data_IF_587187979882
#
_entry.id   IF_587187979882
#
_cell.length_a   1.000
_cell.length_b   1.000
_cell.length_c   1.000
_cell.angle_alpha   90.00
_cell.angle_beta   90.00
_cell.angle_gamma   90.00
#
_symmetry.space_group_name_H-M   'P 1'
#
loop_
_entity.id
_entity.type
_entity.pdbx_description
1 polymer ?
#
# COMPACT_ATOMS: atom_id res chain seq x y z
N UNK A 1 15.68 -30.40 -10.03
CA UNK A 1 13.82 -29.82 -9.42
C UNK A 1 14.56 -29.55 -8.18
N UNK A 2 14.57 -28.52 -7.33
CA UNK A 2 14.61 -28.26 -5.38
C UNK A 2 13.39 -27.62 -5.31
N UNK A 3 13.02 -28.46 -4.56
CA UNK A 3 11.61 -28.18 -3.70
C UNK A 3 11.59 -27.96 -2.10
N UNK A 4 11.31 -26.85 -1.40
CA UNK A 4 11.58 -26.39 -0.24
C UNK A 4 10.08 -26.72 0.63
N UNK A 5 9.75 -26.54 1.65
CA UNK A 5 8.67 -26.76 2.16
C UNK A 5 8.80 -25.47 3.47
N UNK A 6 7.69 -25.20 2.80
CA UNK A 6 7.36 -23.73 3.94
C UNK A 6 6.74 -23.82 5.14
N UNK A 7 6.97 -23.85 6.31
CA UNK A 7 5.83 -23.86 7.06
C UNK A 7 5.80 -21.96 7.37
N UNK A 8 4.34 -21.94 7.23
CA UNK A 8 4.05 -20.53 8.01
C UNK A 8 3.38 -20.76 9.59
N UNK A 9 3.32 -19.87 10.08
CA UNK A 9 3.40 -19.51 11.69
C UNK A 9 1.50 -19.29 11.69
N UNK A 10 0.54 -19.13 10.64
CA UNK A 10 -0.72 -19.65 10.12
C UNK A 10 -1.23 -20.35 9.91
N UNK A 11 -2.80 -21.39 10.58
CA UNK A 11 -3.24 -22.26 10.33
C UNK A 11 -3.85 -22.10 8.37
N UNK A 12 -4.36 -21.16 8.65
CA UNK A 12 -5.38 -20.63 6.65
C UNK A 12 -4.65 -19.82 6.11
N UNK A 13 -3.56 -20.23 5.52
CA UNK A 13 -2.72 -19.54 4.16
C UNK A 13 -3.50 -19.87 2.85
N UNK A 14 -2.98 -18.86 2.43
CA UNK A 14 -3.64 -18.08 1.36
C UNK A 14 -3.28 -18.59 0.13
N UNK A 15 -2.28 -18.99 0.61
CA UNK A 15 -1.09 -19.71 -0.38
C UNK A 15 -0.82 -21.00 -0.64
N UNK A 16 -0.87 -21.61 -2.00
CA UNK A 16 -1.02 -22.73 -2.32
C UNK A 16 0.50 -23.02 -2.22
N UNK A 17 1.33 -22.64 -3.82
CA UNK A 17 3.15 -22.44 -4.30
C UNK A 17 3.06 -20.66 -4.64
N UNK A 18 5.03 -20.83 -4.61
CA UNK A 18 5.48 -20.16 -5.09
C UNK A 18 6.92 -20.73 -5.55
N UNK A 19 6.62 -20.52 -7.09
CA UNK A 19 7.85 -20.79 -8.04
C UNK A 19 8.70 -19.88 -8.90
N UNK A 20 9.76 -20.83 -8.92
CA UNK A 20 10.54 -19.84 -10.59
C UNK A 20 11.02 -20.54 -11.68
N UNK A 21 10.17 -20.11 -12.48
CA UNK A 21 10.61 -20.54 -13.80
C UNK A 21 11.29 -20.12 -14.77
N UNK A 22 11.58 -20.85 -15.97
CA UNK A 22 12.34 -20.20 -17.04
C UNK A 22 12.20 -20.77 -17.96
N UNK A 23 11.99 -19.91 -19.38
CA UNK A 23 11.66 -20.39 -20.53
C UNK A 23 13.22 -19.84 -21.76
N UNK A 24 13.65 -21.18 -22.32
CA UNK A 24 14.73 -20.66 -23.24
C UNK A 24 14.38 -21.62 -24.49
N UNK A 25 14.45 -21.00 -25.72
CA UNK A 25 14.03 -21.39 -27.22
C UNK A 25 14.18 -23.39 -27.28
N UNK A 26 15.57 -23.77 -26.33
CA UNK A 26 15.94 -25.03 -26.81
C UNK A 26 15.44 -26.03 -25.23
N UNK A 27 15.04 -25.60 -24.06
CA UNK A 27 14.54 -26.45 -23.18
C UNK A 27 13.12 -26.33 -22.97
N UNK A 28 12.53 -24.95 -23.26
CA UNK A 28 11.18 -25.29 -23.14
C UNK A 28 11.16 -23.99 -21.62
N UNK A 29 9.94 -24.49 -21.11
CA UNK A 29 9.28 -23.64 -20.55
C UNK A 29 9.83 -25.30 -19.09
N UNK A 30 10.59 -24.66 -17.94
CA UNK A 30 11.17 -25.67 -16.99
C UNK A 30 10.76 -24.36 -15.50
N UNK A 31 10.70 -25.24 -14.45
CA UNK A 31 10.30 -25.17 -12.77
C UNK A 31 11.83 -25.10 -11.94
N UNK A 32 12.63 -24.12 -12.14
CA UNK A 32 14.08 -24.26 -11.51
C UNK A 32 13.61 -24.55 -9.95
N UNK A 33 13.00 -23.70 -9.47
CA UNK A 33 12.53 -23.98 -7.48
C UNK A 33 11.33 -23.58 -7.40
N UNK A 34 10.97 -23.65 -6.30
CA UNK A 34 9.07 -24.07 -5.89
C UNK A 34 10.17 -23.95 -4.25
N UNK A 35 8.56 -22.87 -3.43
CA UNK A 35 8.61 -23.45 -2.33
C UNK A 35 6.32 -23.53 -2.34
N UNK A 36 6.69 -24.18 -1.09
CA UNK A 36 4.83 -24.96 -1.46
C UNK A 36 4.79 -24.72 0.05
N UNK A 37 3.82 -24.22 0.11
CA UNK A 37 2.42 -24.06 1.24
C UNK A 37 1.76 -25.23 2.42
N UNK A 38 1.47 -25.48 1.26
CA UNK A 38 0.44 -26.81 1.36
C UNK A 38 0.52 -28.20 0.94
N UNK A 39 0.54 -29.68 2.06
CA UNK A 39 0.60 -30.83 1.71
C UNK A 39 -0.11 -31.28 0.71
N UNK A 40 -1.26 -30.44 0.45
CA UNK A 40 -2.21 -31.22 -0.87
C UNK A 40 -1.48 -30.97 -2.45
N UNK A 41 -1.24 -32.40 -2.36
CA UNK A 41 -0.20 -32.75 -3.81
C UNK A 41 -1.10 -32.03 -4.97
N UNK A 42 -0.19 -31.04 -5.78
CA UNK A 42 -0.67 -29.80 -6.41
C UNK A 42 -1.30 -30.98 -8.24
N UNK A 43 -2.51 -30.85 -7.85
CA UNK A 43 -3.72 -31.50 -8.77
C UNK A 43 -3.21 -31.34 -10.30
N UNK A 44 -2.12 -29.96 -10.93
CA UNK A 44 -1.75 -29.81 -11.91
C UNK A 44 -0.15 -29.74 -11.59
N UNK A 45 0.70 -30.25 -12.72
CA UNK A 45 1.81 -29.62 -12.75
C UNK A 45 2.42 -28.83 -13.06
N UNK A 46 3.60 -27.63 -11.84
CA UNK A 46 3.56 -26.52 -12.04
C UNK A 46 4.12 -26.08 -13.56
N UNK A 47 4.77 -26.98 -14.00
CA UNK A 47 5.20 -26.75 -15.46
C UNK A 47 4.45 -26.64 -16.33
N UNK A 48 3.16 -27.23 -16.22
CA UNK A 48 1.82 -26.75 -17.16
C UNK A 48 1.16 -25.45 -17.01
N UNK A 49 1.16 -24.98 -16.01
CA UNK A 49 0.46 -23.16 -15.30
C UNK A 49 1.52 -22.24 -15.40
N UNK A 50 2.93 -22.85 -15.31
CA UNK A 50 3.70 -21.55 -16.08
C UNK A 50 3.95 -21.65 -17.70
N UNK A 51 3.87 -22.86 -18.32
CA UNK A 51 3.58 -22.70 -20.05
C UNK A 51 2.32 -21.86 -20.04
N UNK A 52 1.23 -21.24 -19.55
CA UNK A 52 0.27 -20.51 -19.94
C UNK A 52 0.49 -18.89 -19.77
N UNK A 53 1.73 -18.49 -18.71
CA UNK A 53 2.52 -17.83 -18.93
C UNK A 53 3.58 -17.19 -19.67
N UNK A 54 4.63 -18.65 -19.97
CA UNK A 54 5.76 -17.98 -20.87
C UNK A 54 5.78 -18.52 -21.99
N UNK A 55 4.56 -19.47 -22.27
CA UNK A 55 4.68 -19.87 -24.06
C UNK A 55 5.04 -18.90 -25.19
N UNK A 56 4.41 -17.81 -24.95
CA UNK A 56 4.28 -17.09 -26.09
C UNK A 56 5.47 -15.75 -26.02
N UNK A 57 6.37 -15.64 -24.81
CA UNK A 57 7.18 -14.60 -24.46
C UNK A 57 8.04 -14.24 -25.73
N UNK A 58 8.58 -15.32 -26.06
CA UNK A 58 9.71 -15.38 -27.35
C UNK A 58 9.15 -14.55 -28.80
N UNK A 59 7.91 -14.69 -29.08
CA UNK A 59 7.25 -13.58 -30.16
C UNK A 59 6.99 -12.14 -30.02
N UNK A 60 7.07 -11.94 -28.52
CA UNK A 60 7.10 -10.21 -27.56
C UNK A 60 8.54 -9.73 -28.03
N UNK A 61 8.16 -8.50 -27.68
CA UNK A 61 9.33 -7.58 -27.86
C UNK A 61 10.21 -7.85 -26.27
N UNK A 62 11.40 -8.31 -26.08
CA UNK A 62 12.25 -8.31 -25.23
C UNK A 62 11.85 -6.54 -24.09
N UNK A 63 12.38 -5.69 -24.65
CA UNK A 63 11.84 -4.22 -24.18
C UNK A 63 10.73 -4.43 -23.15
N UNK A 64 9.35 -5.30 -23.64
CA UNK A 64 8.13 -5.23 -22.42
C UNK A 64 8.81 -6.16 -21.01
N UNK A 65 9.98 -6.80 -21.17
CA UNK A 65 10.20 -7.11 -20.02
C UNK A 65 11.38 -6.51 -19.34
N UNK A 66 11.28 -5.40 -19.65
CA UNK A 66 12.52 -4.43 -19.29
C UNK A 66 12.62 -4.45 -17.34
N UNK A 67 11.15 -3.88 -17.51
CA UNK A 67 10.64 -3.18 -16.05
C UNK A 67 9.86 -4.16 -15.57
N UNK A 68 9.56 -5.81 -15.91
CA UNK A 68 8.94 -7.14 -14.99
C UNK A 68 7.53 -6.44 -15.17
N UNK A 69 6.77 -7.54 -16.18
CA UNK A 69 5.27 -7.44 -16.84
C UNK A 69 5.04 -8.39 -15.84
N UNK A 70 3.65 -7.69 -14.95
CA UNK A 70 2.93 -8.53 -14.12
C UNK A 70 2.04 -9.25 -15.07
N UNK A 71 0.86 -9.95 -14.79
CA UNK A 71 -0.08 -10.44 -15.54
C UNK A 71 -0.43 -11.11 -14.08
N UNK A 72 -1.89 -11.13 -14.27
CA UNK A 72 -3.11 -12.45 -13.39
C UNK A 72 -3.11 -13.15 -13.74
N UNK A 73 -3.63 -13.98 -13.28
CA UNK A 73 -4.82 -15.46 -14.28
C UNK A 73 -5.38 -16.12 -13.10
N UNK A 74 -6.80 -16.44 -13.24
CA UNK A 74 -7.61 -17.41 -12.34
C UNK A 74 -8.01 -18.25 -13.00
N UNK A 75 -7.73 -19.39 -12.39
CA UNK A 75 -8.39 -20.90 -12.81
C UNK A 75 -8.85 -21.46 -11.83
N UNK A 76 -10.64 -21.44 -11.67
CA UNK A 76 -11.51 -21.37 -10.98
C UNK A 76 -11.73 -22.54 -10.97
N UNK A 77 -11.34 -23.76 -11.89
CA UNK A 77 -11.53 -25.41 -11.61
C UNK A 77 -10.53 -25.95 -10.71
N UNK A 78 -9.41 -24.88 -10.32
CA UNK A 78 -8.47 -25.68 -9.19
C UNK A 78 -8.26 -24.26 -8.30
N UNK A 79 -9.34 -23.65 -7.66
CA UNK A 79 -9.59 -22.24 -6.79
C UNK A 79 -8.11 -21.57 -6.65
N UNK A 80 -7.65 -21.14 -7.95
CA UNK A 80 -6.61 -20.75 -7.63
C UNK A 80 -6.04 -19.33 -8.59
N UNK A 81 -5.84 -18.37 -7.76
CA UNK A 81 -5.05 -16.99 -8.62
C UNK A 81 -3.73 -17.33 -8.72
N UNK A 82 -3.48 -16.64 -9.87
CA UNK A 82 -1.97 -16.87 -10.13
C UNK A 82 -2.05 -15.39 -10.62
N UNK A 83 -0.28 -14.79 -9.58
CA UNK A 83 -0.22 -13.48 -10.35
C UNK A 83 1.38 -14.00 -10.55
N UNK A 84 2.08 -13.40 -11.32
CA UNK A 84 3.12 -13.69 -12.11
C UNK A 84 3.78 -12.39 -12.55
N UNK A 85 5.49 -12.00 -12.33
CA UNK A 85 5.91 -11.31 -12.84
C UNK A 85 6.97 -12.09 -14.01
N UNK A 86 7.30 -11.23 -15.15
CA UNK A 86 8.48 -11.66 -15.92
C UNK A 86 9.30 -11.05 -16.28
N UNK A 87 10.19 -11.40 -16.06
CA UNK A 87 11.35 -10.33 -16.79
C UNK A 87 12.40 -11.23 -17.87
N UNK A 88 13.40 -10.51 -18.48
CA UNK A 88 14.19 -10.96 -19.08
C UNK A 88 15.41 -10.84 -18.74
N UNK A 89 16.35 -11.71 -19.41
CA UNK A 89 18.13 -11.70 -18.79
C UNK A 89 18.84 -12.34 -19.59
N UNK A 90 19.88 -11.31 -20.21
CA UNK A 90 20.55 -11.80 -20.91
C UNK A 90 21.97 -12.56 -20.42
N UNK A 91 22.53 -13.60 -20.56
CA UNK A 91 23.63 -14.83 -20.13
C UNK A 91 24.42 -14.93 -20.96
N UNK A 92 25.36 -14.36 -21.56
CA UNK A 92 26.14 -15.28 -22.56
C UNK A 92 26.80 -16.51 -21.88
N UNK A 93 26.31 -17.50 -22.72
CA UNK A 93 25.86 -17.68 -24.38
C UNK A 93 24.38 -17.54 -24.39
N UNK A 94 23.58 -17.89 -22.99
CA UNK A 94 22.26 -17.73 -23.36
C UNK A 94 21.20 -16.72 -22.88
N UNK A 95 20.33 -16.36 -23.31
CA UNK A 95 18.92 -15.16 -22.75
C UNK A 95 18.11 -16.36 -22.38
N UNK A 96 17.80 -15.96 -21.52
CA UNK A 96 16.28 -16.51 -20.68
C UNK A 96 15.17 -15.65 -20.36
N UNK A 97 13.62 -15.81 -20.58
CA UNK A 97 12.85 -15.39 -19.84
C UNK A 97 12.82 -15.95 -18.88
N UNK A 98 12.25 -15.25 -17.18
CA UNK A 98 12.10 -15.74 -16.01
C UNK A 98 11.01 -15.07 -15.76
N UNK A 99 10.26 -15.67 -14.97
CA UNK A 99 9.33 -16.09 -14.19
C UNK A 99 9.63 -16.04 -12.27
N UNK A 100 8.50 -15.57 -11.89
CA UNK A 100 8.22 -15.80 -10.27
C UNK A 100 6.32 -15.78 -10.27
N UNK A 101 6.43 -17.15 -10.11
CA UNK A 101 4.55 -17.31 -10.34
C UNK A 101 4.38 -17.30 -8.15
N UNK A 102 3.02 -16.77 -8.17
CA UNK A 102 2.39 -16.57 -6.85
C UNK A 102 1.38 -17.17 -7.11
N UNK A 103 1.18 -18.63 -6.27
CA UNK A 103 0.01 -19.15 -6.34
C UNK A 103 -1.10 -19.29 -5.13
N UNK A 104 -2.12 -18.67 -5.28
CA UNK A 104 -3.00 -18.77 -3.60
C UNK A 104 -4.65 -19.30 -4.40
N UNK A 105 -4.89 -19.62 -2.94
CA UNK A 105 -6.32 -19.89 -3.38
C UNK A 105 -7.04 -18.60 -4.10
N UNK A 106 -7.97 -18.67 -4.47
CA UNK A 106 -8.92 -17.91 -5.20
C UNK A 106 -10.22 -17.47 -4.27
N UNK A 107 -11.22 -18.25 -3.80
CA UNK A 107 -11.86 -18.41 -2.76
C UNK A 107 -11.28 -17.52 -1.11
N UNK A 108 -10.00 -16.97 -1.31
CA UNK A 108 -9.44 -16.58 0.06
C UNK A 108 -8.75 -15.13 -0.24
N UNK A 109 -8.74 -14.68 -1.75
CA UNK A 109 -8.40 -13.64 -2.42
C UNK A 109 -9.57 -12.43 -2.40
N UNK A 110 -9.94 -11.50 -1.92
CA UNK A 110 -11.03 -10.50 -1.54
C UNK A 110 -10.48 -9.86 -3.25
N UNK A 111 -11.94 -9.13 -3.76
CA UNK A 111 -11.89 -8.57 -4.89
C UNK A 111 -11.76 -6.98 -4.36
N UNK A 112 -10.28 -6.71 -4.34
CA UNK A 112 -10.31 -5.60 -3.37
C UNK A 112 -9.12 -4.62 -4.49
N UNK A 113 -9.50 -3.72 -5.22
CA UNK A 113 -8.09 -3.26 -5.86
C UNK A 113 -6.81 -2.64 -4.95
N UNK A 114 -7.06 -2.12 -3.77
CA UNK A 114 -5.81 -2.03 -3.20
C UNK A 114 -5.04 -3.04 -3.16
N UNK A 115 -5.60 -3.92 -2.74
CA UNK A 115 -4.99 -5.16 -2.76
C UNK A 115 -4.46 -5.68 -3.71
N UNK A 116 -4.67 -5.74 -4.80
CA UNK A 116 -3.81 -5.94 -6.37
C UNK A 116 -3.34 -5.02 -6.11
N UNK A 117 -2.85 -3.71 -6.67
CA UNK A 117 -1.94 -2.88 -6.18
C UNK A 117 -0.64 -3.26 -5.41
N UNK A 118 -1.02 -3.66 -4.50
CA UNK A 118 -0.30 -3.84 -2.95
C UNK A 118 0.34 -5.51 -3.71
N UNK A 119 -0.29 -6.13 -4.23
CA UNK A 119 0.43 -7.28 -4.72
C UNK A 119 1.05 -7.16 -5.90
N UNK A 120 0.73 -6.02 -6.94
CA UNK A 120 1.61 -5.60 -7.86
C UNK A 120 2.95 -5.12 -7.75
N UNK A 121 3.50 -4.15 -6.05
CA UNK A 121 4.24 -3.55 -5.79
C UNK A 121 5.27 -5.02 -4.74
N UNK A 122 4.59 -6.02 -4.16
CA UNK A 122 4.95 -6.67 -3.82
C UNK A 122 6.08 -8.08 -4.89
N UNK A 123 5.65 -8.26 -6.00
CA UNK A 123 5.84 -8.88 -7.13
C UNK A 123 6.66 -8.22 -7.57
N UNK A 124 6.63 -6.94 -7.64
CA UNK A 124 7.66 -5.87 -8.34
C UNK A 124 9.34 -6.81 -7.56
N UNK A 125 9.04 -5.84 -6.31
CA UNK A 125 10.14 -6.08 -5.46
C UNK A 125 11.29 -7.48 -5.49
N UNK A 126 9.73 -8.62 -5.54
CA UNK A 126 10.61 -9.65 -4.75
C UNK A 126 11.30 -10.59 -6.57
N UNK A 127 10.32 -9.93 -7.73
CA UNK A 127 11.42 -10.13 -8.85
C UNK A 127 12.62 -9.83 -9.07
N UNK A 128 12.87 -8.09 -8.69
CA UNK A 128 13.83 -7.93 -8.90
C UNK A 128 14.94 -7.97 -7.48
N UNK A 129 14.58 -8.71 -6.81
CA UNK A 129 15.81 -9.46 -5.78
C UNK A 129 16.12 -10.42 -6.63
N UNK A 130 14.88 -11.27 -7.01
CA UNK A 130 15.32 -12.47 -8.10
C UNK A 130 15.90 -12.12 -8.99
N UNK A 131 15.85 -11.65 -10.15
CA UNK A 131 16.43 -10.94 -11.44
C UNK A 131 18.02 -10.52 -10.28
N UNK A 132 18.81 -9.89 -9.42
CA UNK A 132 19.76 -9.39 -8.75
C UNK A 132 20.43 -10.62 -8.46
N UNK A 133 19.68 -11.48 -7.49
CA UNK A 133 20.08 -13.11 -7.45
C UNK A 133 20.85 -13.73 -8.52
N UNK A 134 19.97 -13.94 -9.48
CA UNK A 134 20.28 -14.47 -10.42
C UNK A 134 21.54 -13.95 -11.01
N UNK A 135 21.94 -12.32 -11.46
CA UNK A 135 23.09 -12.20 -11.40
C UNK A 135 24.19 -11.59 -10.87
N UNK A 136 24.38 -12.25 -9.82
CA UNK A 136 24.69 -12.42 -8.72
C UNK A 136 25.25 -13.98 -8.27
N UNK A 137 24.63 -14.95 -9.03
CA UNK A 137 24.92 -16.41 -9.35
C UNK A 137 24.80 -16.95 -7.96
N UNK A 138 23.50 -16.46 -7.46
CA UNK A 138 22.97 -16.69 -5.97
C UNK A 138 22.69 -18.01 -6.09
N UNK A 139 22.36 -18.77 -5.12
CA UNK A 139 21.23 -20.10 -5.57
C UNK A 139 19.67 -19.47 -5.17
N UNK A 140 18.81 -20.27 -5.41
CA UNK A 140 17.61 -19.69 -5.41
C UNK A 140 16.78 -19.79 -3.83
N UNK A 141 17.67 -20.60 -3.26
CA UNK A 141 17.13 -20.44 -1.54
C UNK A 141 17.88 -19.43 -0.65
N UNK A 142 18.28 -18.37 -1.26
CA UNK A 142 18.86 -17.11 -1.20
C UNK A 142 17.59 -16.37 -0.98
N UNK A 143 16.19 -16.36 -1.63
CA UNK A 143 15.12 -15.99 -1.45
C UNK A 143 13.68 -16.21 -0.53
N UNK A 144 14.28 -17.50 0.39
CA UNK A 144 13.60 -18.13 0.97
C UNK A 144 13.19 -17.08 2.17
N UNK A 145 13.72 -16.54 2.85
CA UNK A 145 13.91 -15.43 4.25
C UNK A 145 12.83 -14.10 3.49
N UNK A 146 12.86 -13.98 2.33
CA UNK A 146 12.03 -12.90 1.52
C UNK A 146 10.47 -13.61 0.90
N UNK A 147 10.64 -14.54 0.42
CA UNK A 147 9.23 -15.12 0.15
C UNK A 147 8.44 -15.40 1.69
N UNK A 148 9.36 -16.27 3.06
CA UNK A 148 8.53 -16.04 3.65
C UNK A 148 7.81 -14.92 4.64
N UNK A 149 8.81 -13.81 4.60
CA UNK A 149 8.22 -12.40 4.84
C UNK A 149 7.01 -12.00 4.17
N UNK A 150 7.41 -11.98 3.04
CA UNK A 150 6.04 -11.84 1.89
C UNK A 150 5.08 -12.56 2.07
N UNK A 151 4.98 -14.07 2.17
CA UNK A 151 3.91 -14.34 2.27
C UNK A 151 3.02 -14.38 3.75
N UNK A 152 4.24 -14.35 4.57
CA UNK A 152 3.33 -13.82 6.29
C UNK A 152 2.43 -12.82 5.93
N UNK A 153 3.13 -11.59 5.24
CA UNK A 153 2.80 -10.55 5.04
C UNK A 153 0.97 -10.28 4.64
N UNK A 154 1.24 -10.43 3.65
CA UNK A 154 0.23 -11.13 2.97
C UNK A 154 -1.22 -11.92 3.31
N UNK A 155 -0.60 -12.81 4.22
CA UNK A 155 -1.23 -13.89 4.75
C UNK A 155 -1.99 -13.16 6.00
N UNK A 156 -1.15 -12.10 6.75
CA UNK A 156 -2.10 -11.41 7.65
C UNK A 156 -3.14 -9.92 6.96
N UNK A 157 -2.62 -9.68 5.50
CA UNK A 157 -3.59 -8.51 4.94
C UNK A 157 -5.25 -9.21 4.71
N UNK A 158 -4.85 -10.48 4.08
CA UNK A 158 -6.44 -11.38 3.80
C UNK A 158 -6.98 -11.80 4.92
N UNK A 159 -6.62 -12.07 5.66
CA UNK A 159 -7.29 -12.47 7.02
C UNK A 159 -7.92 -11.32 8.04
N UNK A 160 -7.11 -10.37 7.53
CA UNK A 160 -7.76 -8.81 8.36
C UNK A 160 -9.37 -8.79 7.79
N UNK A 161 -9.93 -8.26 8.58
CA UNK A 161 -11.52 -7.89 8.19
C UNK A 161 -12.25 -7.36 8.92
N UNK A 162 -12.15 -6.20 8.72
CA UNK A 162 -13.56 -4.88 9.97
C UNK A 162 -15.09 -5.61 9.42
N UNK A 163 -15.40 -6.69 9.69
CA UNK A 163 -16.73 -7.04 9.01
C UNK A 163 -18.07 -5.65 9.83
N UNK A 164 -17.75 -5.82 11.40
CA UNK A 164 -18.92 -5.17 12.28
C UNK A 164 -17.95 -3.82 12.87
N UNK A 165 -17.98 -2.53 13.19
CA UNK A 165 -17.77 -1.71 13.64
C UNK A 165 -18.33 -1.54 14.95
N UNK A 166 -18.20 -1.96 16.05
CA UNK A 166 -18.07 -1.92 17.75
C UNK A 166 -19.14 -0.88 17.85
N UNK A 167 -19.98 -0.61 18.47
CA UNK A 167 -20.19 0.48 18.97
C UNK A 167 -19.78 0.81 20.46
N UNK A 168 -19.43 2.27 20.37
CA UNK A 168 -19.14 3.06 21.54
C UNK A 168 -19.76 4.51 21.70
N UNK A 169 -19.13 5.11 23.21
CA UNK A 169 -19.71 6.01 23.36
C UNK A 169 -18.51 7.04 23.02
N UNK A 170 -18.61 7.95 22.24
CA UNK A 170 -17.38 8.63 22.10
C UNK A 170 -17.24 10.42 22.96
N UNK A 171 -18.41 10.34 23.99
CA UNK A 171 -18.28 11.52 24.60
C UNK A 171 -17.33 11.42 25.75
N UNK A 172 -16.53 10.69 26.02
CA UNK A 172 -15.83 10.64 26.76
C UNK A 172 -14.13 10.99 26.47
N UNK A 173 -14.02 10.70 25.38
CA UNK A 173 -12.88 11.37 24.69
C UNK A 173 -12.71 12.81 24.40
N UNK A 174 -11.64 13.58 24.62
CA UNK A 174 -11.34 14.96 24.04
C UNK A 174 -12.02 15.09 22.94
N UNK A 175 -12.54 16.15 22.28
CA UNK A 175 -12.73 16.34 21.22
C UNK A 175 -12.14 17.90 20.43
N UNK A 176 -10.98 17.89 20.93
CA UNK A 176 -10.01 18.27 19.97
C UNK A 176 -9.12 17.22 19.51
N UNK A 177 -8.71 16.79 20.49
CA UNK A 177 -8.15 15.03 20.31
C UNK A 177 -8.98 14.58 19.00
N UNK A 178 -9.95 13.87 19.00
CA UNK A 178 -10.76 13.31 17.67
C UNK A 178 -10.83 14.30 16.96
N UNK A 179 -10.79 15.69 16.51
CA UNK A 179 -10.99 16.39 15.55
C UNK A 179 -9.53 16.44 15.14
N UNK A 180 -8.35 16.56 15.74
CA UNK A 180 -7.15 16.51 15.23
C UNK A 180 -6.40 15.01 14.42
N UNK A 181 -7.39 13.74 15.22
CA UNK A 181 -7.44 12.53 14.66
C UNK A 181 -8.36 12.51 13.24
N UNK A 182 -9.29 13.08 13.28
CA UNK A 182 -10.16 12.54 12.01
C UNK A 182 -9.07 13.54 10.83
N UNK A 183 -8.65 14.72 11.02
CA UNK A 183 -8.27 15.36 10.66
C UNK A 183 -6.84 14.23 9.53
N UNK A 184 -6.17 14.24 10.61
CA UNK A 184 -4.78 13.74 10.38
C UNK A 184 -5.30 12.05 9.09
N UNK A 185 -6.01 11.39 9.56
CA UNK A 185 -6.87 9.80 9.35
C UNK A 185 -7.28 10.32 7.88
N UNK A 186 -7.77 11.30 7.48
CA UNK A 186 -8.68 11.72 6.07
C UNK A 186 -7.29 11.86 5.11
N UNK A 187 -6.57 13.44 5.51
CA UNK A 187 -4.75 13.45 5.20
C UNK A 187 -3.99 12.43 4.83
N UNK A 188 -4.45 11.29 5.67
CA UNK A 188 -3.62 9.80 4.99
C UNK A 188 -3.75 8.88 4.23
N UNK A 189 -5.17 9.47 3.53
CA UNK A 189 -5.80 8.45 2.80
C UNK A 189 -6.32 7.39 3.68
N UNK A 190 -6.72 7.55 4.82
CA UNK A 190 -7.26 6.66 5.71
C UNK A 190 -6.34 5.20 6.18
N UNK A 191 -5.35 5.54 6.08
CA UNK A 191 -3.66 4.69 6.74
C UNK A 191 -3.54 5.20 8.01
N UNK A 192 -3.97 4.33 8.91
CA UNK A 192 -3.65 4.96 10.61
C UNK A 192 -3.12 3.55 11.29
N UNK A 193 -1.98 4.37 12.19
CA UNK A 193 -1.40 3.28 13.18
C UNK A 193 -1.35 3.87 14.43
N UNK A 194 -2.20 2.94 15.02
CA UNK A 194 -3.05 3.38 17.00
C UNK A 194 -1.65 2.56 17.45
N UNK A 195 -0.74 3.08 18.33
CA UNK A 195 -0.03 2.56 18.98
C UNK A 195 -0.42 3.23 20.60
N UNK A 196 -0.31 1.57 21.28
CA UNK A 196 -1.31 1.81 22.73
C UNK A 196 -0.65 0.49 23.41
N UNK A 197 -0.72 0.64 24.57
CA UNK A 197 -0.10 -0.32 25.86
C UNK A 197 -1.14 -1.44 25.74
N UNK A 198 -2.55 -1.21 25.85
CA UNK A 198 -3.79 -2.35 25.48
C UNK A 198 -4.76 -1.98 24.78
N UNK A 199 -5.20 -3.37 23.82
CA UNK A 199 -5.97 -3.35 22.86
C UNK A 199 -7.91 -2.74 23.78
N UNK A 200 -7.78 -3.04 24.78
CA UNK A 200 -8.87 -1.91 25.52
C UNK A 200 -8.56 -0.27 25.05
N UNK A 201 -8.10 0.25 25.14
CA UNK A 201 -7.60 1.83 25.07
C UNK A 201 -7.56 2.14 23.35
N UNK A 202 -6.93 1.37 22.33
CA UNK A 202 -6.91 1.27 21.50
C UNK A 202 -8.45 1.23 20.65
N UNK A 203 -9.24 0.69 20.67
CA UNK A 203 -10.45 0.08 20.66
C UNK A 203 -12.15 1.27 20.53
N UNK A 204 -12.08 2.14 21.14
CA UNK A 204 -12.62 3.07 21.00
C UNK A 204 -12.34 3.91 19.50
N UNK A 205 -11.04 4.49 19.89
CA UNK A 205 -10.87 5.06 18.74
C UNK A 205 -10.35 4.47 17.28
N UNK A 206 -10.06 3.23 17.61
CA UNK A 206 -9.66 2.39 16.46
C UNK A 206 -11.34 2.40 15.37
N UNK A 207 -12.45 1.77 16.45
CA UNK A 207 -14.05 2.32 16.06
C UNK A 207 -14.24 3.30 15.76
N UNK A 208 -13.98 4.52 16.32
CA UNK A 208 -14.65 5.84 15.74
C UNK A 208 -13.55 5.75 14.28
N UNK A 209 -12.42 5.61 14.21
CA UNK A 209 -11.31 5.88 12.70
C UNK A 209 -12.34 4.67 11.37
N UNK A 210 -12.68 3.34 11.94
CA UNK A 210 -13.10 2.95 11.26
C UNK A 210 -14.66 3.13 10.66
N UNK A 211 -15.71 4.13 11.15
CA UNK A 211 -16.73 4.79 10.50
C UNK A 211 -16.25 5.60 9.76
N UNK A 212 -14.95 6.18 9.32
CA UNK A 212 -14.05 6.96 7.77
C UNK A 212 -13.85 6.23 7.07
N UNK A 213 -13.72 4.92 7.34
CA UNK A 213 -12.82 3.92 6.16
C UNK A 213 -14.01 3.55 4.93
N UNK A 214 -13.48 3.27 3.96
CA UNK A 214 -13.83 2.91 2.68
C UNK A 214 -14.73 1.10 2.72
N UNK A 215 -15.67 0.71 2.42
CA UNK A 215 -15.65 -0.70 2.00
C UNK A 215 -14.83 -1.26 2.01
N UNK A 216 -13.92 -1.10 1.40
CA UNK A 216 -12.71 -1.89 0.73
C UNK A 216 -11.20 -1.40 1.46
N UNK A 217 -11.41 -0.31 1.84
CA UNK A 217 -10.66 -0.61 3.20
C UNK A 217 -11.08 -1.26 4.54
N UNK A 218 -11.77 -1.48 5.03
CA UNK A 218 -12.18 -2.09 6.21
C UNK A 218 -11.66 -2.93 5.89
N UNK A 219 -11.45 -3.86 4.61
CA UNK A 219 -11.00 -5.58 3.95
C UNK A 219 -10.35 -5.39 4.51
N UNK A 220 -9.43 -4.64 4.29
CA UNK A 220 -8.01 -4.50 5.03
C UNK A 220 -7.64 -3.62 6.11
N UNK A 221 -8.29 -3.65 7.03
CA UNK A 221 -7.99 -3.06 8.07
C UNK A 221 -8.23 -3.85 9.41
N UNK A 222 -7.43 -3.72 10.52
CA UNK A 222 -8.13 -4.42 11.50
C UNK A 222 -7.91 -3.73 12.91
N UNK A 223 -8.66 -4.27 13.60
CA UNK A 223 -9.28 -3.73 15.18
C UNK A 223 -8.31 -5.16 16.40
N UNK A 224 -7.52 -5.54 16.09
CA UNK A 224 -6.75 -6.52 16.85
C UNK A 224 -5.14 -5.70 17.20
N UNK A 225 -5.38 -6.29 18.06
CA UNK A 225 -3.45 -6.11 18.69
C UNK A 225 -2.18 -6.22 18.14
N UNK A 226 -1.82 -5.72 17.32
CA UNK A 226 -0.52 -6.18 16.74
C UNK A 226 0.56 -6.08 17.34
N UNK A 227 1.98 -7.11 16.98
CA UNK A 227 3.05 -6.93 17.88
C UNK A 227 3.75 -5.29 16.97
N UNK A 228 3.61 -5.54 15.56
CA UNK A 228 4.51 -4.63 15.09
C UNK A 228 3.57 -4.53 14.16
N UNK A 229 3.77 -2.75 12.92
CA UNK A 229 2.79 -2.63 12.17
C UNK A 229 3.10 -3.76 10.78
N UNK A 230 1.91 -3.74 10.06
CA UNK A 230 1.90 -4.59 8.75
C UNK A 230 1.66 -3.13 7.94
N UNK A 231 2.57 -3.18 6.94
CA UNK A 231 2.49 -2.40 6.02
C UNK A 231 1.34 -3.02 4.92
N UNK A 232 0.02 -1.87 4.44
CA UNK A 232 -0.64 -2.53 3.51
C UNK A 232 -1.84 -2.51 4.42
N UNK A 233 -2.10 -2.68 5.64
CA UNK A 233 -3.32 -2.62 6.47
C UNK A 233 -4.10 -0.78 6.50
N UNK A 234 -4.83 -0.53 6.57
CA UNK A 234 -5.24 0.82 6.37
C UNK A 234 -5.26 1.59 7.79
N UNK A 235 -6.29 0.81 8.44
CA UNK A 235 -6.70 0.77 10.08
C UNK A 235 -6.31 -0.61 10.63
N UNK A 236 -4.86 -0.44 11.40
CA UNK A 236 -4.56 -1.25 12.41
C UNK A 236 -4.31 -0.52 14.30
N UNK A 237 -4.25 -1.29 14.87
CA UNK A 237 -3.74 -1.33 16.61
C UNK A 237 -2.26 -1.88 16.91
N UNK A 238 -1.30 -1.33 17.08
CA UNK A 238 -0.12 -1.91 17.49
C UNK A 238 0.01 -1.93 18.95
N UNK A 239 1.22 -2.74 19.46
CA UNK A 239 2.01 -2.36 21.08
C UNK A 239 2.87 -1.13 20.82
N UNK A 240 3.74 -0.72 21.97
CA UNK A 240 4.33 0.34 21.86
C UNK A 240 5.63 0.07 21.05
N UNK A 241 5.94 0.63 20.21
CA UNK A 241 7.19 0.31 19.36
C UNK A 241 8.18 0.82 19.64
N UNK A 242 9.41 -0.12 19.86
CA UNK A 242 10.95 0.55 20.04
C UNK A 242 11.75 0.96 18.68
N UNK A 243 11.67 0.68 17.76
CA UNK A 243 11.86 1.43 16.48
C UNK A 243 11.42 2.45 16.23
N UNK A 244 12.56 3.74 16.15
CA UNK A 244 11.84 5.01 15.46
C UNK A 244 10.97 5.35 14.40
N UNK A 245 9.96 5.94 14.85
CA UNK A 245 8.64 5.89 14.21
C UNK A 245 8.86 6.25 12.54
N UNK A 246 9.72 7.15 12.26
CA UNK A 246 10.11 7.56 10.88
C UNK A 246 10.41 6.01 10.25
N UNK A 247 11.05 5.37 10.93
CA UNK A 247 12.07 3.81 10.23
C UNK A 247 10.58 2.97 9.80
N UNK A 248 9.62 3.37 10.62
CA UNK A 248 8.35 2.21 10.36
C UNK A 248 7.65 2.60 9.28
N UNK A 249 7.44 4.33 9.77
CA UNK A 249 6.16 4.68 8.96
C UNK A 249 6.64 4.70 7.34
N UNK A 250 7.62 4.64 6.82
CA UNK A 250 8.65 5.00 5.56
C UNK A 250 8.08 3.49 4.88
N UNK A 251 7.92 2.29 5.36
CA UNK A 251 7.24 1.13 5.04
C UNK A 251 6.27 1.33 4.17
N UNK A 252 5.35 2.14 4.87
CA UNK A 252 3.83 2.27 4.19
C UNK A 252 3.99 2.52 2.47
N UNK A 253 3.14 2.41 2.11
CA UNK A 253 3.23 3.13 0.20
C UNK A 253 2.23 3.99 0.07
N UNK A 254 1.43 3.95 1.24
CA UNK A 254 0.65 5.27 1.18
C UNK A 254 1.21 6.34 2.56
N UNK A 255 0.86 7.45 2.62
CA UNK A 255 0.99 9.04 3.49
C UNK A 255 0.29 7.96 4.85
N UNK A 256 0.58 8.18 5.92
CA UNK A 256 0.43 7.40 6.83
C UNK A 256 -0.08 8.13 8.59
N UNK A 257 -0.92 8.21 9.20
CA UNK A 257 -1.10 8.50 10.41
C UNK A 257 -0.85 7.97 11.54
N UNK A 258 0.42 8.26 12.24
CA UNK A 258 0.57 7.24 13.60
C UNK A 258 0.50 7.96 14.81
N UNK A 259 -0.77 7.54 15.59
CA UNK A 259 -1.43 8.49 16.68
C UNK A 259 -0.41 7.57 18.21
N UNK A 260 -0.18 7.98 19.06
CA UNK A 260 0.48 7.51 20.26
C UNK A 260 -0.59 7.72 21.50
N UNK A 261 -1.33 6.58 21.45
CA UNK A 261 -2.60 6.90 23.23
C UNK A 261 -1.43 7.66 24.28
N UNK A 262 -0.66 7.07 24.55
CA UNK A 262 -0.53 7.47 25.33
C UNK A 262 0.28 8.94 26.01
N UNK A 263 0.33 9.56 24.90
CA UNK A 263 0.47 11.00 25.30
C UNK A 263 -0.23 11.93 23.91
N UNK A 264 -1.00 11.41 23.08
CA UNK A 264 -2.00 12.07 22.50
C UNK A 264 -0.91 12.71 21.72
N UNK A 265 -0.17 11.92 21.27
CA UNK A 265 0.61 12.42 19.56
C UNK A 265 -0.38 12.43 18.86
N UNK A 266 -0.23 12.67 17.98
CA UNK A 266 -0.68 12.53 16.34
C UNK A 266 0.82 12.58 15.24
N UNK A 267 0.94 12.02 14.57
CA UNK A 267 2.18 12.66 13.45
C UNK A 267 1.71 11.98 12.05
N UNK A 268 1.87 12.71 11.48
CA UNK A 268 2.09 11.87 9.45
C UNK A 268 2.81 12.35 8.64
N UNK A 269 2.82 11.63 7.57
CA UNK A 269 3.26 11.96 6.67
C UNK A 269 2.56 12.19 5.30
N UNK A 270 3.41 13.50 4.28
CA UNK A 270 2.24 13.80 3.59
C UNK A 270 2.69 13.34 2.51
N UNK A 271 2.09 13.39 1.41
CA UNK A 271 1.37 12.27 -0.01
C UNK A 271 2.92 12.61 -0.80
N UNK A 272 3.52 14.41 -0.45
CA UNK A 272 4.69 14.50 -1.42
C UNK A 272 5.82 13.76 -1.28
N UNK A 273 5.84 13.55 0.23
CA UNK A 273 7.19 12.78 0.98
C UNK A 273 6.94 11.16 0.27
N UNK A 274 5.38 11.13 0.58
CA UNK A 274 5.51 9.90 0.24
C UNK A 274 5.91 9.05 -1.81
N UNK A 275 5.22 9.96 -2.35
CA UNK A 275 5.41 9.68 -3.43
C UNK A 275 6.92 9.54 -3.92
N UNK A 276 7.67 10.49 -3.63
CA UNK A 276 9.15 10.80 -3.40
C UNK A 276 9.92 9.25 -3.11
N UNK A 277 9.33 8.67 -1.76
CA UNK A 277 10.05 7.62 -1.27
C UNK A 277 9.82 6.54 -2.16
N UNK A 278 8.16 6.29 -2.51
CA UNK A 278 7.90 5.22 -3.22
C UNK A 278 8.87 5.12 -4.88
N UNK A 279 9.12 5.70 -5.57
CA UNK A 279 10.22 5.54 -6.47
C UNK A 279 11.61 5.14 -6.08
N UNK A 280 12.03 5.93 -4.70
CA UNK A 280 12.84 5.61 -3.84
C UNK A 280 13.11 4.03 -3.46
N UNK A 281 12.09 3.64 -3.21
CA UNK A 281 11.63 2.45 -1.92
C UNK A 281 11.41 1.75 -3.25
N UNK A 282 11.04 1.13 -4.40
CA UNK A 282 11.44 0.41 -5.27
C UNK A 282 13.27 0.31 -5.46
N UNK A 283 13.92 1.20 -5.75
CA UNK A 283 15.06 1.12 -5.36
C UNK A 283 15.80 0.92 -4.47
N UNK A 284 14.90 1.05 -2.72
CA UNK A 284 15.72 1.16 -1.74
C UNK A 284 15.53 -0.40 -0.91
N UNK A 285 14.52 -1.07 -1.19
CA UNK A 285 14.12 -2.38 -1.35
C UNK A 285 15.18 -3.35 -1.53
N UNK A 286 16.05 -2.97 -2.60
CA UNK A 286 17.21 -3.47 -3.29
C UNK A 286 18.65 -3.41 -2.06
N UNK A 287 18.44 -2.67 -0.84
CA UNK A 287 19.30 -2.30 -0.45
C UNK A 287 19.60 -3.20 1.06
N UNK A 288 18.69 -3.67 1.24
CA UNK A 288 18.37 -4.42 2.50
C UNK A 288 19.41 -5.62 3.00
N UNK A 289 20.02 -5.57 1.12
CA UNK A 289 20.23 -7.10 0.98
C UNK A 289 21.85 -7.10 0.26
N UNK A 290 22.05 -6.05 -0.30
CA UNK A 290 23.50 -5.37 -0.55
C UNK A 290 24.45 -5.07 0.67
N UNK A 291 25.21 -5.86 1.02
CA UNK A 291 26.26 -5.37 2.27
C UNK A 291 27.19 -4.86 1.59
N UNK A 292 27.35 -3.72 1.89
CA UNK A 292 28.77 -2.67 2.63
C UNK A 292 28.89 -1.38 1.90
N UNK A 293 28.26 -1.10 0.48
CA UNK A 293 28.24 0.67 0.03
C UNK A 293 26.82 1.15 0.70
N UNK A 294 25.73 0.87 1.09
CA UNK A 294 24.83 1.52 0.69
C UNK A 294 23.92 1.94 2.04
N UNK A 295 24.26 1.95 3.15
CA UNK A 295 23.86 1.84 4.25
C UNK A 295 23.75 3.70 4.61
N UNK A 296 24.90 3.97 4.03
CA UNK A 296 24.61 6.28 3.61
C UNK A 296 23.41 6.29 2.94
N UNK A 297 23.06 5.79 1.54
CA UNK A 297 21.67 6.28 1.15
C UNK A 297 20.72 6.02 1.95
N UNK A 298 20.83 4.84 2.35
CA UNK A 298 19.24 4.67 3.32
C UNK A 298 18.98 5.81 3.89
N UNK A 299 20.37 5.76 5.08
CA UNK A 299 20.75 6.83 6.36
C UNK A 299 20.19 8.42 5.49
N UNK A 300 20.54 8.93 4.44
CA UNK A 300 20.24 10.20 3.38
C UNK A 300 19.13 9.86 3.20
N UNK A 301 18.12 9.25 2.86
CA UNK A 301 16.70 8.75 2.85
C UNK A 301 16.09 9.07 3.76
N UNK A 302 16.12 8.21 5.57
CA UNK A 302 15.94 8.87 6.55
C UNK A 302 16.23 10.00 7.59
N UNK A 303 16.99 10.77 6.78
CA UNK A 303 17.30 12.10 7.25
C UNK A 303 16.63 13.03 6.73
N UNK A 304 15.84 12.63 5.55
CA UNK A 304 14.85 13.62 4.96
C UNK A 304 13.75 13.16 5.17
N UNK A 305 13.09 11.84 5.31
CA UNK A 305 11.75 11.47 6.08
C UNK A 305 11.63 11.88 7.31
N UNK A 306 10.54 12.89 7.43
CA UNK A 306 10.33 13.51 8.82
C UNK A 306 8.90 13.73 8.79
N UNK A 307 8.23 12.80 9.65
CA UNK A 307 6.80 12.82 10.10
C UNK A 307 6.34 14.42 10.63
N UNK A 308 5.38 14.77 10.39
CA UNK A 308 4.76 15.61 10.64
C UNK A 308 4.15 15.93 11.68
N UNK A 309 3.80 16.52 12.80
CA UNK A 309 2.75 16.78 13.91
C UNK A 309 2.24 17.26 13.44
N UNK A 310 0.33 16.88 13.76
CA UNK A 310 -0.71 17.43 14.03
C UNK A 310 -1.40 18.39 14.53
N UNK A 311 -1.04 19.51 14.42
CA UNK A 311 -1.19 20.86 15.55
C UNK A 311 -2.95 21.25 15.12
N UNK A 312 -3.34 21.50 14.03
CA UNK A 312 -4.73 22.11 13.97
C UNK A 312 -5.48 21.06 13.22
N UNK A 313 -6.77 21.16 13.97
CA UNK A 313 -7.88 20.42 13.00
C UNK A 313 -8.53 21.03 12.01
N UNK A 314 -9.07 20.35 10.97
CA UNK A 314 -9.85 20.64 10.22
C UNK A 314 -10.62 21.67 10.28
N UNK A 315 -11.49 22.44 9.97
CA UNK A 315 -12.92 22.97 10.09
C UNK A 315 -13.88 21.51 10.02
N UNK A 316 -14.06 21.53 8.78
CA UNK A 316 -14.98 20.09 8.41
C UNK A 316 -14.95 19.01 9.65
N UNK A 317 -13.59 18.62 9.68
CA UNK A 317 -13.45 17.64 11.13
C UNK A 317 -13.99 18.07 12.48
N UNK A 318 -13.87 19.58 12.80
CA UNK A 318 -14.22 20.06 14.29
C UNK A 318 -15.73 19.70 14.05
N UNK A 319 -16.32 19.81 12.75
CA UNK A 319 -17.98 20.39 13.02
C UNK A 319 -18.46 18.88 12.77
N UNK A 320 -17.51 18.20 12.11
CA UNK A 320 -18.43 16.46 12.18
C UNK A 320 -18.36 16.08 13.57
N UNK A 321 -17.23 16.29 14.18
CA UNK A 321 -17.02 15.44 15.82
C UNK A 321 -17.94 16.38 16.58
N UNK A 322 -18.50 17.64 15.90
CA UNK A 322 -19.66 18.16 17.35
C UNK A 322 -20.77 17.44 16.81
N UNK A 323 -21.29 17.02 15.62
CA UNK A 323 -22.50 16.44 15.16
C UNK A 323 -22.44 15.51 15.50
N UNK A 324 -21.26 14.58 16.01
CA UNK A 324 -21.52 12.73 16.24
C UNK A 324 -21.62 13.23 17.69
N UNK A 325 -21.31 13.90 18.52
CA UNK A 325 -21.37 14.18 20.28
C UNK A 325 -22.42 14.52 20.69
N UNK A 326 -23.17 15.41 20.03
CA UNK A 326 -24.32 16.18 19.71
C UNK A 326 -25.45 15.08 19.95
N UNK A 327 -25.26 14.26 18.82
CA UNK A 327 -26.76 13.17 18.60
C UNK A 327 -26.31 11.82 19.93
N UNK A 328 -27.72 11.44 19.65
CA UNK A 328 -28.02 10.14 20.39
C UNK A 328 -27.01 9.21 20.00
N UNK A 329 -26.44 8.83 20.67
CA UNK A 329 -25.80 7.42 20.53
C UNK A 329 -26.13 6.29 19.17
N UNK A 330 -27.90 5.94 19.27
CA UNK A 330 -28.41 4.93 18.41
C UNK A 330 -28.05 6.04 16.88
N UNK A 331 -28.11 7.51 16.82
CA UNK A 331 -27.94 8.07 15.73
C UNK A 331 -26.25 8.46 15.32
N UNK A 332 -25.38 8.23 15.67
CA UNK A 332 -24.06 8.28 15.55
C UNK A 332 -23.78 7.84 14.52
N UNK A 333 -23.74 6.30 14.32
CA UNK A 333 -22.97 5.78 13.41
C UNK A 333 -23.42 6.24 11.85
N UNK A 334 -24.83 6.42 11.68
CA UNK A 334 -25.96 7.30 10.48
C UNK A 334 -25.17 8.59 10.33
N UNK A 335 -24.54 9.52 11.24
CA UNK A 335 -23.93 11.06 10.87
C UNK A 335 -22.73 10.08 10.27
N UNK A 336 -21.43 9.50 10.76
CA UNK A 336 -20.69 9.47 10.34
C UNK A 336 -20.43 8.85 8.90
N UNK A 337 -21.74 7.92 8.55
CA UNK A 337 -22.03 7.89 7.13
C UNK A 337 -22.27 8.92 6.53
N UNK A 338 -23.22 9.92 6.83
CA UNK A 338 -23.57 10.79 5.69
C UNK A 338 -22.20 11.81 5.15
N UNK A 339 -21.28 12.12 7.09
CA UNK A 339 -20.82 13.11 7.27
C UNK A 339 -19.62 12.26 5.98
N UNK A 340 -19.05 10.76 5.80
CA UNK A 340 -18.49 10.39 5.03
C UNK A 340 -18.48 10.39 3.49
N UNK A 341 -19.90 10.15 3.59
CA UNK A 341 -20.20 10.05 1.97
C UNK A 341 -20.78 11.82 1.56
N UNK A 342 -20.14 12.79 1.98
CA UNK A 342 -20.41 14.12 1.64
C UNK A 342 -19.09 14.67 1.45
N UNK A 343 -18.33 14.07 2.35
CA UNK A 343 -16.83 14.26 1.69
C UNK A 343 -15.85 13.76 0.61
N UNK A 344 -16.57 12.33 0.42
CA UNK A 344 -16.63 11.36 -0.58
C UNK A 344 -16.61 12.34 -1.93
N UNK A 345 -18.13 12.66 -1.88
CA UNK A 345 -18.58 13.40 -3.21
C UNK A 345 -18.24 14.69 -3.29
N UNK A 346 -17.29 15.05 -2.35
CA UNK A 346 -16.63 16.49 -2.51
C UNK A 346 -15.65 16.25 -2.89
N UNK A 347 -14.67 15.47 -2.81
CA UNK A 347 -13.62 15.13 -3.42
C UNK A 347 -13.44 14.52 -5.13
N UNK A 348 -15.17 14.03 -5.36
CA UNK A 348 -14.89 13.61 -6.86
C UNK A 348 -15.60 14.62 -7.56
N UNK A 349 -16.31 15.78 -6.87
CA UNK A 349 -16.30 17.10 -7.36
C UNK A 349 -14.57 17.83 -7.27
N UNK A 350 -13.90 17.84 -6.75
CA UNK A 350 -12.49 18.02 -7.09
C UNK A 350 -11.93 17.89 -7.72
N UNK A 351 -12.04 16.65 -7.93
CA UNK A 351 -11.35 15.63 -9.47
C UNK A 351 -11.76 16.32 -10.62
N UNK A 352 -13.18 15.93 -10.55
CA UNK A 352 -13.62 16.78 -12.15
C UNK A 352 -13.30 18.28 -12.08
N UNK A 353 -13.73 19.32 -11.45
CA UNK A 353 -12.91 20.51 -11.44
C UNK A 353 -11.83 20.92 -11.69
N UNK A 354 -10.92 20.26 -11.24
CA UNK A 354 -9.50 19.92 -11.81
C UNK A 354 -9.29 19.63 -12.92
N UNK A 355 -9.76 18.40 -13.52
CA UNK A 355 -9.98 18.29 -14.95
C UNK A 355 -9.91 18.98 -15.92
N UNK A 356 -11.35 19.66 -15.63
CA UNK A 356 -11.95 21.12 -16.36
C UNK A 356 -11.05 22.10 -16.24
N UNK A 357 -10.45 22.22 -15.26
CA UNK A 357 -9.20 23.65 -15.52
C UNK A 357 -8.01 23.29 -16.34
N UNK A 358 -7.78 21.90 -16.00
CA UNK A 358 -6.46 21.59 -16.74
C UNK A 358 -6.45 21.75 -18.38
N UNK A 359 -8.13 21.01 -18.51
CA UNK A 359 -8.49 21.21 -20.18
C UNK A 359 -8.34 22.88 -20.78
N UNK A 360 -8.76 23.48 -19.37
CA UNK A 360 -8.64 25.27 -20.44
C UNK A 360 -7.30 25.68 -20.33
N UNK A 361 -6.28 24.80 -19.67
CA UNK A 361 -5.04 25.49 -19.71
C UNK A 361 -4.58 25.05 -20.48
N UNK A 362 -4.71 23.77 -21.37
CA UNK A 362 -3.82 23.46 -22.22
C UNK A 362 -3.09 22.55 -22.01
N UNK A 363 -3.18 21.42 -20.98
CA UNK A 363 -2.90 20.08 -19.99
C UNK A 363 -1.64 21.21 -19.29
N UNK A 364 -1.44 21.90 -18.59
CA UNK A 364 -0.49 22.37 -17.91
C UNK A 364 -0.37 21.32 -16.78
N UNK A 365 1.07 20.87 -16.71
CA UNK A 365 0.96 19.94 -15.09
C UNK A 365 0.79 20.39 -13.86
N UNK A 366 0.70 21.80 -13.85
CA UNK A 366 0.44 22.02 -12.23
C UNK A 366 -1.26 23.15 -12.56
N UNK A 367 -1.73 23.64 -11.24
CA UNK A 367 -2.96 24.47 -11.30
C UNK A 367 -2.13 25.67 -10.49
N UNK A 368 -2.07 26.72 -11.54
CA UNK A 368 -1.93 28.01 -10.78
C UNK A 368 -2.92 27.98 -9.41
N UNK A 369 -2.30 28.65 -8.79
CA UNK A 369 -3.26 29.55 -7.08
C UNK A 369 -3.99 30.07 -7.25
N UNK A 370 -4.41 30.79 -8.62
CA UNK A 370 -5.91 31.48 -8.66
C UNK A 370 -6.80 30.22 -8.84
N UNK A 371 -6.98 29.02 -9.86
CA UNK A 371 -7.39 28.32 -9.92
C UNK A 371 -7.75 27.40 -8.54
N UNK A 372 -6.88 27.15 -8.30
CA UNK A 372 -7.00 26.22 -6.40
C UNK A 372 -8.10 27.01 -5.98
N UNK A 373 -7.94 28.70 -6.25
CA UNK A 373 -8.80 29.47 -4.92
C UNK A 373 -10.39 29.26 -5.33
N UNK A 374 -10.47 29.53 -6.92
CA UNK A 374 -11.55 29.28 -7.12
C UNK A 374 -12.36 27.70 -6.90
N UNK A 375 -12.00 26.85 -7.12
CA UNK A 375 -12.09 25.28 -7.06
C UNK A 375 -12.39 25.05 -5.05
N UNK A 376 -11.67 25.67 -4.17
CA UNK A 376 -11.94 25.89 -2.95
C UNK A 376 -13.22 26.98 -2.89
N UNK A 377 -13.14 27.72 -3.33
CA UNK A 377 -14.23 28.61 -3.11
C UNK A 377 -15.72 27.98 -3.74
N UNK A 378 -15.63 27.27 -4.71
CA UNK A 378 -16.95 26.78 -5.41
C UNK A 378 -17.21 25.36 -4.31
N UNK A 379 -16.09 24.94 -3.49
CA UNK A 379 -16.54 23.49 -2.72
C UNK A 379 -16.70 24.06 -1.65
N UNK A 380 -16.48 25.44 -1.13
CA UNK A 380 -16.94 25.79 -0.15
C UNK A 380 -16.31 25.41 1.33
N UNK A 381 -14.87 24.95 0.69
CA UNK A 381 -13.56 24.60 1.43
C UNK A 381 -12.77 26.00 2.37
N UNK A 382 -12.92 25.59 3.71
CA UNK A 382 -13.11 27.04 4.72
C UNK A 382 -11.54 27.28 5.25
N UNK A 383 -10.51 25.75 5.21
CA UNK A 383 -9.45 25.95 5.41
C UNK A 383 -8.75 24.77 4.99
N UNK A 384 -7.14 25.42 4.84
CA UNK A 384 -6.25 24.43 4.12
C UNK A 384 -6.20 22.90 4.18
N UNK A 385 -6.41 22.70 5.33
CA UNK A 385 -6.86 21.26 6.21
C UNK A 385 -8.02 20.90 5.58
N UNK A 386 -8.87 21.72 5.43
CA UNK A 386 -9.99 20.90 4.62
C UNK A 386 -9.52 20.95 2.80
N UNK A 387 -8.78 21.09 2.33
CA UNK A 387 -8.15 20.88 1.04
C UNK A 387 -7.28 20.36 1.19
N UNK A 388 -6.52 19.82 1.97
CA UNK A 388 -5.62 18.70 2.43
C UNK A 388 -6.68 17.33 2.60
N UNK A 389 -7.25 17.10 3.37
CA UNK A 389 -8.66 16.16 3.63
C UNK A 389 -9.15 16.05 1.87
N UNK A 390 -9.62 16.98 1.24
CA UNK A 390 -10.17 16.63 0.31
C UNK A 390 -9.50 15.89 -1.37
N UNK A 391 -8.06 16.62 -1.29
CA UNK A 391 -7.48 16.51 -1.72
C UNK A 391 -6.95 15.15 -2.11
N UNK A 392 -6.29 14.74 -0.59
CA UNK A 392 -6.06 13.31 0.03
C UNK A 392 -6.94 12.12 -0.70
N UNK A 393 -8.29 12.25 -0.33
CA UNK A 393 -9.07 11.02 -0.54
C UNK A 393 -9.44 11.58 -2.60
N UNK A 394 -9.80 12.48 -2.63
CA UNK A 394 -9.38 12.73 -4.80
C UNK A 394 -8.30 11.96 -4.93
N UNK A 395 -7.31 11.75 -4.44
CA UNK A 395 -5.89 10.82 -5.13
C UNK A 395 -6.47 9.56 -4.97
N UNK A 396 -7.46 8.68 -4.28
CA UNK A 396 -7.61 7.43 -4.20
C UNK A 396 -8.43 7.61 -5.18
N UNK A 397 -9.27 8.32 -6.24
CA UNK A 397 -9.77 8.34 -7.34
C UNK A 397 -9.04 8.59 -8.97
N UNK A 398 -8.25 9.41 -8.63
CA UNK A 398 -7.22 10.24 -9.60
C UNK A 398 -6.17 10.11 -8.67
N UNK A 399 -5.05 9.19 -9.75
CA UNK A 399 -3.60 9.10 -8.89
C UNK A 399 -2.73 10.21 -9.56
N UNK A 400 -3.50 11.44 -10.61
CA UNK A 400 -2.57 12.74 -11.07
C UNK A 400 -2.66 13.65 -10.42
N UNK A 401 -3.70 13.36 -9.61
CA UNK A 401 -3.66 14.91 -8.49
C UNK A 401 -3.16 15.38 -8.05
N UNK A 402 -1.79 14.34 -7.02
CA UNK A 402 -0.91 15.02 -6.61
C UNK A 402 0.37 15.64 -7.33
N UNK A 403 0.48 15.18 -9.04
CA UNK A 403 1.71 15.82 -9.59
C UNK A 403 0.97 17.20 -10.28
N UNK A 404 -0.55 17.50 -10.14
CA UNK A 404 -1.17 18.65 -10.10
C UNK A 404 -1.13 20.00 -9.49
N UNK A 405 -0.64 19.71 -8.23
CA UNK A 405 -0.78 20.37 -6.73
C UNK A 405 0.63 21.09 -6.44
N UNK A 406 1.36 20.24 -6.53
CA UNK A 406 3.07 20.46 -5.97
C UNK A 406 3.09 21.84 -6.77
N UNK A 407 3.69 22.42 -6.33
CA UNK A 407 4.35 23.78 -6.25
C UNK A 407 5.50 23.83 -6.81
N UNK A 408 6.81 24.62 -7.54
CA UNK A 408 7.57 24.83 -8.23
C UNK A 408 8.08 25.75 -7.10
N UNK A 409 9.14 24.88 -6.04
CA UNK A 409 9.61 25.24 -5.43
C UNK A 409 11.04 24.07 -4.72
N UNK A 410 12.15 23.77 -5.60
CA UNK A 410 13.73 23.95 -5.18
C UNK A 410 14.43 23.71 -6.14
N UNK A 411 15.39 24.22 -6.81
CA UNK A 411 16.23 23.59 -8.02
C UNK A 411 16.77 22.27 -7.73
N UNK A 412 16.78 21.81 -6.44
CA UNK A 412 17.43 20.45 -6.57
C UNK A 412 16.86 18.84 -6.28
N UNK A 413 15.59 19.08 -6.95
CA UNK A 413 14.56 17.94 -6.69
C UNK A 413 14.04 17.35 -8.04
N UNK A 414 14.24 17.90 -9.01
CA UNK A 414 14.27 17.96 -10.23
C UNK A 414 15.48 17.06 -10.79
N UNK A 415 16.66 17.33 -10.24
CA UNK A 415 17.96 16.28 -10.35
C UNK A 415 17.87 14.71 -10.29
N UNK A 416 16.64 14.19 -9.03
CA UNK A 416 16.53 13.12 -8.63
C UNK A 416 15.32 12.64 -9.58
N UNK A 417 14.63 13.44 -10.10
CA UNK A 417 13.97 12.30 -11.45
C UNK A 417 14.67 12.55 -12.75
N UNK A 418 15.81 13.24 -12.79
CA UNK A 418 16.39 13.16 -13.74
C UNK A 418 17.57 12.06 -13.81
N UNK A 419 17.39 11.18 -12.56
CA UNK A 419 18.66 9.88 -12.51
C UNK A 419 17.52 9.03 -12.07
N UNK A 420 16.58 8.67 -11.81
CA UNK A 420 15.82 7.57 -12.43
C UNK A 420 15.26 7.66 -13.40
#
# INVERSE_FOLDING_TARGET
MESEIVSLPFPDVPFVAVAIASFDIVSGVKVGHRWLFSEDPLKVKLEDVFKMALCNVHRQNEKYFTECSISTTEMPQFDWYMINSIFYLTRKPRSAYFTIGVIMKASKIKNNPYFHDLLNTYMKIISDILRQSLIDKKSYSFLTPSIKAFTSNITQIVTCDIKNIPEYDYSEIDTSFLSLLLTSHLQTQMTTVIECQTQHEAKIIASFLAHFLMPTQREMSSLELHQKPIPGLFLQCVERQKTARNELMIKFQKPVTWVKLSDHTIEQTDIETQNLFEISQISSQYFFYSQTNTKSKVNQLFQKYKPVQVKTPAPWACATIQYIIQSPNSTQNMICDLQMSAIIRTSIAYVALVGEKEKLLQNESVLPNSQKEIIAKTLRLIGIEDIKIVRSIACLFDKKIPLKYVRQQKPGISKILELV
#
